data_IF_010504624003
#
_entry.id   IF_010504624003
#
_cell.length_a   1.000
_cell.length_b   1.000
_cell.length_c   1.000
_cell.angle_alpha   90.00
_cell.angle_beta   90.00
_cell.angle_gamma   90.00
#
_symmetry.space_group_name_H-M   'P 1'
#
loop_
_entity.id
_entity.type
_entity.pdbx_description
1 polymer ?
#
# COMPACT_ATOMS: atom_id res chain seq x y z
N UNK A 1 -1.89 13.74 9.25
CA UNK A 1 -3.14 14.00 9.60
C UNK A 1 -4.33 13.64 9.49
N UNK A 2 -4.91 14.45 11.15
CA UNK A 2 -6.29 13.66 11.39
C UNK A 2 -7.74 14.03 10.40
N UNK A 3 -7.64 15.22 9.53
CA UNK A 3 -8.41 15.39 9.00
C UNK A 3 -8.63 14.95 7.65
N UNK A 4 -9.93 14.58 7.09
CA UNK A 4 -10.57 14.26 5.67
C UNK A 4 -11.20 15.38 5.60
N UNK A 5 -10.79 16.62 3.91
CA UNK A 5 -11.17 17.22 3.11
C UNK A 5 -11.85 17.23 2.68
N UNK A 6 -13.16 17.42 2.30
CA UNK A 6 -14.33 17.28 1.74
C UNK A 6 -14.42 18.57 0.85
N UNK A 7 -14.75 18.53 -0.52
CA UNK A 7 -14.75 19.93 -0.84
C UNK A 7 -15.69 19.76 -2.02
N UNK A 8 -17.11 20.10 -2.00
CA UNK A 8 -17.98 19.67 -3.16
C UNK A 8 -18.60 21.02 -4.43
N UNK A 9 -18.62 20.51 -5.42
CA UNK A 9 -18.69 21.87 -5.96
C UNK A 9 -19.35 21.19 -7.54
N UNK A 10 -20.51 22.51 -8.01
CA UNK A 10 -21.05 21.31 -8.91
C UNK A 10 -21.43 19.82 -9.48
N UNK A 11 -21.94 19.09 -8.66
CA UNK A 11 -22.47 17.74 -8.29
C UNK A 11 -21.00 16.66 -8.33
N UNK A 12 -20.50 17.83 -7.68
CA UNK A 12 -18.72 16.72 -7.46
C UNK A 12 -18.54 16.92 -6.00
N UNK A 13 -18.16 16.13 -5.51
CA UNK A 13 -17.33 15.76 -4.04
C UNK A 13 -16.43 14.98 -4.05
N UNK A 14 -15.42 16.44 -3.86
CA UNK A 14 -13.70 15.60 -4.06
C UNK A 14 -13.30 14.87 -2.53
N UNK A 15 -13.13 13.93 -1.64
CA UNK A 15 -12.77 13.72 -0.60
C UNK A 15 -11.33 13.39 -0.76
N UNK A 16 -10.34 13.73 0.48
CA UNK A 16 -8.74 14.20 -0.05
C UNK A 16 -8.28 13.66 1.85
N UNK A 17 -7.77 12.77 1.60
CA UNK A 17 -6.78 12.15 2.87
C UNK A 17 -5.70 12.41 2.92
N UNK A 18 -4.49 12.59 3.94
CA UNK A 18 -2.95 12.36 3.66
C UNK A 18 -2.58 12.35 5.13
N UNK A 19 -1.26 11.38 5.27
CA UNK A 19 -0.52 11.32 6.43
C UNK A 19 1.11 11.67 5.99
N UNK A 20 0.96 12.29 4.58
CA UNK A 20 1.69 13.38 4.27
C UNK A 20 3.04 12.33 3.28
N UNK A 21 3.22 11.30 3.49
CA UNK A 21 3.79 10.12 2.45
C UNK A 21 2.82 9.56 1.61
N UNK A 22 1.65 9.46 2.02
CA UNK A 22 0.56 9.14 1.15
C UNK A 22 -0.89 9.91 0.93
N UNK A 23 -0.90 10.93 -0.30
CA UNK A 23 -2.17 11.12 -0.49
C UNK A 23 -3.31 10.60 -1.66
N UNK A 24 -4.08 10.14 -0.65
CA UNK A 24 -5.44 9.51 -1.53
C UNK A 24 -6.48 10.86 -1.76
N UNK A 25 -6.77 11.12 -2.88
CA UNK A 25 -8.17 11.97 -3.23
C UNK A 25 -9.07 10.67 -3.85
N UNK A 26 -10.51 11.05 -3.78
CA UNK A 26 -11.69 10.20 -4.27
C UNK A 26 -12.69 11.07 -4.61
N UNK A 27 -12.98 11.06 -6.23
CA UNK A 27 -14.32 12.02 -6.38
C UNK A 27 -15.33 10.90 -6.70
N UNK A 28 -16.70 11.78 -5.81
CA UNK A 28 -17.78 10.91 -6.01
C UNK A 28 -18.86 12.15 -6.63
N UNK A 29 -19.62 11.31 -7.78
CA UNK A 29 -21.09 11.99 -7.66
C UNK A 29 -22.10 12.56 -6.78
N UNK A 30 -22.52 13.69 -6.28
CA UNK A 30 -23.48 13.64 -5.49
C UNK A 30 -24.42 14.52 -5.91
N UNK A 31 -25.65 14.56 -5.58
CA UNK A 31 -26.45 15.74 -5.46
C UNK A 31 -25.80 16.36 -4.76
N UNK A 32 -26.20 17.88 -5.24
CA UNK A 32 -25.36 18.93 -4.08
C UNK A 32 -26.70 20.31 -4.36
N UNK A 33 -27.47 20.94 -3.34
CA UNK A 33 -27.81 22.38 -3.72
C UNK A 33 -26.93 23.21 -3.29
N UNK A 34 -25.67 23.15 -2.69
CA UNK A 34 -24.85 24.19 -2.57
C UNK A 34 -23.34 23.52 -2.58
N UNK A 35 -22.98 23.94 -3.19
CA UNK A 35 -21.45 24.18 -3.11
C UNK A 35 -20.50 24.42 -1.53
N UNK A 36 -19.56 23.66 -1.12
CA UNK A 36 -18.61 24.22 0.07
C UNK A 36 -17.17 23.10 0.40
N UNK A 37 -16.69 23.79 1.30
CA UNK A 37 -15.58 23.06 1.83
C UNK A 37 -15.80 22.38 3.17
N UNK A 38 -14.99 21.70 3.99
CA UNK A 38 -15.04 21.28 5.45
C UNK A 38 -13.85 20.22 5.42
N UNK A 39 -13.16 20.12 6.54
CA UNK A 39 -11.99 19.43 7.42
C UNK A 39 -13.52 18.91 8.78
N UNK A 40 -13.07 17.61 8.22
CA UNK A 40 -13.68 17.11 9.58
C UNK A 40 -12.74 16.14 10.13
N UNK A 41 -13.17 15.16 10.86
CA UNK A 41 -11.47 14.09 11.46
C UNK A 41 -12.09 12.76 11.20
N UNK A 42 -11.40 12.65 10.06
CA UNK A 42 -10.97 11.27 9.14
C UNK A 42 -12.02 9.83 9.79
N UNK A 43 -11.13 9.67 11.43
CA UNK A 43 -11.67 8.25 11.78
C UNK A 43 -13.20 8.43 11.98
N UNK A 44 -13.38 8.92 12.99
CA UNK A 44 -14.88 10.23 13.43
C UNK A 44 -15.62 9.56 12.02
N UNK A 45 -15.64 10.44 11.20
CA UNK A 45 -16.17 10.28 10.08
C UNK A 45 -16.36 9.26 9.27
N UNK A 46 -15.47 8.30 9.05
CA UNK A 46 -15.16 7.02 8.86
C UNK A 46 -16.22 5.68 9.71
N UNK A 47 -16.00 6.13 10.64
CA UNK A 47 -16.65 4.99 11.18
C UNK A 47 -18.02 5.21 11.34
N UNK A 48 -18.29 6.39 11.61
CA UNK A 48 -19.95 7.68 11.66
C UNK A 48 -20.59 6.44 10.26
N UNK A 49 -20.12 6.49 8.69
CA UNK A 49 -20.39 6.34 8.12
C UNK A 49 -20.75 4.59 7.70
N UNK A 50 -19.21 3.99 8.11
CA UNK A 50 -19.50 2.42 7.79
C UNK A 50 -20.89 1.86 8.81
N UNK A 51 -21.16 2.64 9.75
CA UNK A 51 -22.13 1.75 10.95
C UNK A 51 -23.82 2.89 10.47
N UNK A 52 -23.76 3.53 9.23
CA UNK A 52 -24.31 3.97 9.23
C UNK A 52 -25.38 2.90 7.74
N UNK A 53 -26.95 2.73 7.81
CA UNK A 53 -27.69 1.95 6.99
C UNK A 53 -27.42 2.24 5.93
N UNK A 54 -27.29 1.32 4.93
CA UNK A 54 -27.44 1.12 3.38
C UNK A 54 -28.70 2.28 2.73
N UNK A 55 -28.11 3.61 1.90
CA UNK A 55 -29.23 4.28 1.81
C UNK A 55 -28.11 5.27 0.84
N UNK A 56 -29.47 6.75 1.32
CA UNK A 56 -28.62 7.99 0.89
C UNK A 56 -28.45 8.68 2.36
N UNK A 57 -27.29 9.33 2.08
CA UNK A 57 -26.26 9.59 3.50
C UNK A 57 -26.36 11.32 2.93
N UNK A 58 -27.00 12.44 3.89
CA UNK A 58 -27.11 13.85 3.89
C UNK A 58 -26.09 14.12 4.30
N UNK A 59 -25.26 15.10 4.09
CA UNK A 59 -24.89 16.08 4.78
C UNK A 59 -24.79 18.01 4.45
N UNK A 60 -24.97 17.96 5.89
CA UNK A 60 -25.34 19.81 5.88
C UNK A 60 -24.59 20.41 6.19
N UNK A 61 -24.34 21.49 5.99
CA UNK A 61 -22.77 22.64 7.10
C UNK A 61 -23.92 23.24 7.72
N UNK A 62 -23.49 23.27 9.12
CA UNK A 62 -24.19 24.24 9.94
C UNK A 62 -23.29 25.22 11.13
N UNK A 63 -22.18 25.46 9.96
CA UNK A 63 -21.01 26.55 10.45
C UNK A 63 -20.03 25.78 10.69
N UNK A 64 -20.11 25.85 12.50
CA UNK A 64 -18.96 25.09 12.68
C UNK A 64 -19.30 23.51 12.94
N UNK A 65 -20.07 23.06 12.68
CA UNK A 65 -20.30 21.08 12.48
C UNK A 65 -20.97 20.83 11.04
N UNK A 66 -20.72 19.74 10.56
CA UNK A 66 -21.49 19.26 9.45
C UNK A 66 -22.40 18.10 10.10
N UNK A 67 -23.83 18.65 10.21
CA UNK A 67 -24.91 17.19 10.30
C UNK A 67 -24.42 16.11 9.40
N UNK A 68 -24.63 14.78 9.57
CA UNK A 68 -25.04 13.70 8.92
C UNK A 68 -25.98 13.00 8.94
N UNK A 69 -26.80 12.71 7.92
CA UNK A 69 -28.09 12.18 8.51
C UNK A 69 -28.06 10.86 7.59
N UNK A 70 -28.83 9.75 8.18
CA UNK A 70 -29.19 8.72 7.06
C UNK A 70 -30.32 7.71 7.67
N UNK A 71 -30.98 7.87 7.29
CA UNK A 71 -32.81 7.01 8.08
C UNK A 71 -32.99 7.97 8.93
N UNK A 72 -33.02 6.99 9.85
CA UNK A 72 -33.50 7.67 11.56
C UNK A 72 -31.77 8.41 12.51
N UNK A 73 -31.02 8.18 11.59
CA UNK A 73 -29.52 8.63 12.43
C UNK A 73 -29.54 9.46 12.06
N UNK A 74 -28.61 10.82 13.05
CA UNK A 74 -28.09 12.09 12.55
C UNK A 74 -27.06 12.17 13.80
N UNK A 75 -26.05 12.66 12.96
CA UNK A 75 -24.44 13.24 13.85
C UNK A 75 -24.05 14.31 13.40
N UNK A 76 -23.45 14.82 14.66
CA UNK A 76 -22.90 16.43 13.93
C UNK A 76 -21.49 16.05 14.22
N UNK A 77 -20.88 16.45 13.55
CA UNK A 77 -19.27 16.59 13.71
C UNK A 77 -18.73 18.05 13.98
N UNK A 78 -17.88 18.51 14.54
CA UNK A 78 -17.04 19.77 14.83
C UNK A 78 -16.30 19.82 13.20
N UNK A 79 -16.13 20.72 12.84
CA UNK A 79 -15.25 21.27 12.06
C UNK A 79 -13.70 21.43 12.46
N UNK A 80 -12.73 20.99 11.96
CA UNK A 80 -11.42 21.23 12.06
C UNK A 80 -11.13 22.57 11.16
N UNK A 81 -9.79 23.43 11.93
CA UNK A 81 -9.53 24.50 10.97
C UNK A 81 -9.28 24.26 9.63
N UNK A 82 -9.71 24.08 8.70
CA UNK A 82 -9.54 24.15 7.35
C UNK A 82 -7.94 24.74 6.61
N UNK A 83 -7.63 25.97 7.59
CA UNK A 83 -6.56 26.99 7.14
C UNK A 83 -5.08 26.01 7.68
N UNK A 84 -5.33 25.53 8.50
CA UNK A 84 -3.98 24.54 8.86
C UNK A 84 -4.35 22.55 8.07
N UNK A 85 -4.97 22.77 7.24
CA UNK A 85 -4.46 21.50 5.92
C UNK A 85 -3.66 22.13 5.01
N UNK A 86 -2.80 21.33 4.16
CA UNK A 86 -1.64 21.78 3.43
C UNK A 86 -2.37 22.51 2.07
N UNK A 87 -2.24 23.37 1.20
CA UNK A 87 -2.58 23.70 0.24
C UNK A 87 -2.56 22.86 -0.51
N UNK A 88 -1.18 22.57 -0.78
CA UNK A 88 -0.57 21.75 -1.88
C UNK A 88 -0.95 20.62 -2.56
N UNK A 89 -1.67 20.02 -0.95
CA UNK A 89 -2.54 18.35 -1.24
C UNK A 89 -4.07 18.89 -2.60
N UNK A 90 -4.72 20.07 -1.91
CA UNK A 90 -5.60 20.51 -2.85
C UNK A 90 -5.35 20.79 -4.01
N UNK A 91 -4.14 21.22 -4.94
CA UNK A 91 -4.07 21.89 -6.09
C UNK A 91 -3.35 20.48 -7.08
N UNK A 92 -3.06 19.48 -6.92
CA UNK A 92 -2.53 18.22 -7.59
C UNK A 92 -3.90 17.84 -8.04
N UNK A 93 -3.76 17.66 -9.46
CA UNK A 93 -4.88 17.55 -10.88
C UNK A 93 -5.14 15.99 -10.49
N UNK A 94 -5.99 15.19 -10.85
CA UNK A 94 -6.60 14.44 -11.60
C UNK A 94 -5.77 13.62 -12.90
N UNK A 95 -5.70 14.58 -13.58
CA UNK A 95 -4.95 14.42 -14.73
C UNK A 95 -3.56 15.12 -14.63
N UNK A 96 -2.37 14.27 -14.84
CA UNK A 96 -0.44 14.74 -15.22
C UNK A 96 -0.45 14.82 -16.44
N UNK A 97 0.56 15.70 -16.39
CA UNK A 97 1.20 15.49 -17.97
C UNK A 97 2.36 14.59 -18.20
N UNK A 98 2.35 13.92 -19.17
CA UNK A 98 3.51 12.47 -19.20
C UNK A 98 2.98 11.49 -18.60
N UNK A 99 1.73 11.29 -18.54
CA UNK A 99 1.33 10.11 -17.74
C UNK A 99 1.17 8.71 -18.69
N UNK A 100 0.82 7.68 -18.36
CA UNK A 100 1.31 6.37 -18.55
C UNK A 100 -0.03 5.63 -18.37
N UNK A 101 -0.68 4.80 -19.18
CA UNK A 101 -1.58 3.84 -18.93
C UNK A 101 -0.52 2.69 -18.32
N UNK A 102 -1.35 2.16 -17.13
CA UNK A 102 -1.08 1.27 -17.17
C UNK A 102 -1.39 -0.49 -16.57
N UNK A 103 -0.86 -1.52 -16.93
CA UNK A 103 -1.52 -2.63 -16.99
C UNK A 103 -1.25 -3.05 -15.21
N UNK A 104 -2.20 -2.68 -14.55
CA UNK A 104 -2.16 -3.00 -13.17
C UNK A 104 -2.08 -4.39 -12.33
N UNK A 105 -2.57 -5.56 -13.37
CA UNK A 105 -2.44 -6.77 -12.56
C UNK A 105 -1.17 -7.27 -12.52
N UNK A 106 0.09 -6.92 -13.63
CA UNK A 106 0.68 -7.34 -13.42
C UNK A 106 1.72 -6.68 -12.31
N UNK A 107 2.15 -5.31 -12.28
CA UNK A 107 2.47 -4.55 -11.22
C UNK A 107 1.99 -4.76 -9.83
N UNK A 108 0.61 -5.07 -9.47
CA UNK A 108 0.11 -5.19 -8.29
C UNK A 108 0.20 -6.58 -7.93
N UNK A 109 0.61 -7.73 -8.35
CA UNK A 109 0.70 -9.07 -8.20
C UNK A 109 2.32 -8.94 -7.78
N UNK A 110 3.19 -8.33 -8.14
CA UNK A 110 4.86 -8.40 -8.47
C UNK A 110 5.04 -7.53 -6.73
N UNK A 111 4.42 -6.24 -7.37
CA UNK A 111 4.52 -5.69 -5.48
C UNK A 111 4.06 -6.13 -4.38
N UNK A 112 3.13 -7.32 -4.37
CA UNK A 112 2.39 -8.37 -3.65
C UNK A 112 3.70 -9.25 -3.12
N UNK A 113 4.28 -9.78 -4.28
CA UNK A 113 5.34 -11.07 -3.77
C UNK A 113 6.52 -10.17 -3.49
N UNK A 114 6.81 -8.69 -3.35
CA UNK A 114 7.95 -8.36 -3.57
C UNK A 114 7.94 -7.85 -1.91
N UNK A 115 6.78 -7.05 -1.40
CA UNK A 115 6.54 -6.18 -0.38
C UNK A 115 6.60 -7.26 1.38
N UNK A 116 6.38 -8.51 1.25
CA UNK A 116 6.36 -9.44 2.07
C UNK A 116 8.41 -9.36 2.96
N UNK A 117 8.71 -9.12 2.51
CA UNK A 117 10.22 -8.86 2.67
C UNK A 117 10.42 -7.41 3.13
N UNK A 118 10.05 -6.71 2.28
CA UNK A 118 9.91 -4.82 3.07
C UNK A 118 9.83 -5.05 4.75
N UNK A 119 10.68 -4.36 5.28
CA UNK A 119 11.08 -3.98 6.94
C UNK A 119 9.77 -3.36 7.18
N UNK A 120 9.21 -3.70 8.74
CA UNK A 120 8.39 -3.21 9.01
C UNK A 120 8.70 -1.73 9.96
N UNK A 121 8.11 -1.22 9.87
CA UNK A 121 8.36 0.55 10.34
C UNK A 121 9.26 -0.14 11.65
N UNK A 122 10.71 1.09 11.68
CA UNK A 122 11.04 1.11 13.22
C UNK A 122 12.94 0.71 12.55
N UNK A 123 13.16 0.30 11.19
CA UNK A 123 14.23 -0.08 11.14
C UNK A 123 15.35 1.02 9.99
N UNK A 124 15.81 0.61 9.42
CA UNK A 124 16.42 1.67 8.09
C UNK A 124 15.00 1.93 7.38
N UNK A 125 15.12 3.23 7.03
CA UNK A 125 13.83 3.76 6.42
C UNK A 125 13.98 3.75 4.73
N UNK A 126 14.66 3.06 4.52
CA UNK A 126 14.70 3.11 2.83
C UNK A 126 14.59 1.51 2.69
N UNK A 127 14.81 0.35 3.58
CA UNK A 127 14.14 -0.83 3.59
C UNK A 127 12.68 -0.96 4.00
N UNK A 128 12.06 0.03 3.99
CA UNK A 128 10.63 -0.13 4.40
C UNK A 128 9.89 0.16 2.91
N UNK A 129 10.92 0.26 1.83
CA UNK A 129 9.99 0.87 0.67
C UNK A 129 10.51 -0.37 -0.23
N UNK A 130 9.71 -0.57 -1.16
CA UNK A 130 10.13 -1.40 -2.10
C UNK A 130 11.22 -0.52 -3.70
N UNK A 131 12.26 -0.66 -3.57
CA UNK A 131 13.18 -0.61 -4.99
C UNK A 131 12.98 -0.82 -6.44
N UNK A 132 12.65 0.12 -7.40
CA UNK A 132 12.17 -0.13 -8.60
C UNK A 132 13.63 0.07 -9.57
N UNK A 133 13.94 -0.82 -9.65
CA UNK A 133 15.56 -1.39 -10.69
C UNK A 133 14.83 -1.47 -11.79
N UNK A 134 15.39 0.05 -12.87
CA UNK A 134 15.29 -0.15 -14.01
C UNK A 134 16.15 0.26 -14.66
N UNK A 135 16.62 -1.21 -15.65
CA UNK A 135 17.45 -1.11 -16.86
C UNK A 135 17.67 -0.29 -18.06
N UNK A 136 16.44 0.06 -18.29
CA UNK A 136 15.99 0.33 -19.35
C UNK A 136 15.13 -0.09 -20.21
N UNK A 137 15.38 -1.88 -19.89
CA UNK A 137 14.20 -2.61 -21.07
C UNK A 137 13.72 -3.57 -19.98
N UNK A 138 13.56 -3.39 -18.44
CA UNK A 138 12.28 -4.12 -17.72
C UNK A 138 12.97 -3.54 -16.15
N UNK A 139 12.02 -3.69 -15.76
CA UNK A 139 11.97 -3.08 -13.92
C UNK A 139 12.16 -4.44 -12.96
N UNK A 140 12.80 -4.55 -12.22
CA UNK A 140 13.16 -5.36 -11.14
C UNK A 140 13.03 -4.41 -10.15
N UNK A 141 11.81 -5.23 -9.30
CA UNK A 141 11.25 -5.03 -7.55
C UNK A 141 11.74 -5.60 -7.02
N UNK A 142 12.33 -4.98 -6.41
CA UNK A 142 12.94 -5.51 -4.62
C UNK A 142 12.85 -5.03 -3.40
N UNK A 143 12.83 -5.31 -2.26
CA UNK A 143 12.53 -5.67 -1.13
C UNK A 143 13.29 -6.22 -0.14
N UNK A 144 13.84 -5.33 0.72
CA UNK A 144 14.66 -6.39 1.86
C UNK A 144 14.46 -6.09 3.10
N UNK A 145 14.23 -7.03 4.59
CA UNK A 145 14.55 -6.52 6.00
C UNK A 145 15.93 -6.98 6.45
N UNK A 146 16.92 -6.72 5.66
CA UNK A 146 18.53 -7.57 5.65
C UNK A 146 18.77 -8.94 6.43
N UNK A 147 17.68 -9.95 6.35
CA UNK A 147 17.24 -10.91 6.45
C UNK A 147 16.72 -11.82 5.76
N UNK A 148 15.97 -11.05 5.00
CA UNK A 148 15.32 -11.81 3.58
C UNK A 148 15.36 -10.44 3.08
N UNK A 149 15.71 -11.55 1.15
CA UNK A 149 15.91 -10.61 -0.32
C UNK A 149 14.67 -10.89 -0.58
N UNK A 150 13.38 -10.15 -1.79
CA UNK A 150 12.48 -10.36 -2.11
C UNK A 150 13.04 -9.62 -3.77
N UNK A 151 12.36 -10.77 -4.80
CA UNK A 151 12.89 -9.49 -6.60
C UNK A 151 11.47 -10.14 -7.60
N UNK A 152 11.13 -9.28 -8.01
CA UNK A 152 10.07 -9.68 -8.91
C UNK A 152 10.51 -8.63 -10.42
N UNK A 153 10.45 -9.09 -11.58
CA UNK A 153 10.91 -8.36 -12.52
C UNK A 153 9.59 -8.66 -13.56
N UNK A 154 9.24 -7.25 -13.89
CA UNK A 154 7.89 -6.97 -14.78
C UNK A 154 9.01 -6.40 -16.10
N UNK A 155 8.26 -6.34 -17.25
CA UNK A 155 8.99 -6.02 -18.66
C UNK A 155 7.39 -4.54 -18.56
N UNK A 156 7.96 -3.73 -19.49
CA UNK A 156 7.39 -2.81 -20.03
C UNK A 156 6.64 -1.57 -18.56
N UNK A 157 6.83 -1.56 -17.71
CA UNK A 157 6.52 -0.42 -17.10
C UNK A 157 7.07 0.81 -17.44
N UNK A 158 5.77 1.84 -17.78
CA UNK A 158 5.77 2.68 -18.38
C UNK A 158 6.04 3.91 -17.47
N UNK A 159 7.03 4.06 -16.62
CA UNK A 159 7.89 5.04 -15.97
C UNK A 159 9.59 4.52 -16.47
N UNK A 160 10.11 5.77 -16.18
CA UNK A 160 11.48 5.30 -16.20
C UNK A 160 12.27 5.16 -15.20
N UNK A 161 11.46 6.07 -14.16
CA UNK A 161 11.97 5.85 -12.18
C UNK A 161 11.25 6.03 -11.71
N UNK A 162 10.82 4.80 -10.60
CA UNK A 162 10.32 5.01 -9.47
C UNK A 162 11.31 5.25 -8.43
N UNK A 163 12.30 4.81 -8.34
CA UNK A 163 13.20 4.81 -7.26
C UNK A 163 12.12 4.03 -6.18
N UNK A 164 12.93 4.53 -4.74
CA UNK A 164 12.38 3.85 -3.37
C UNK A 164 11.10 4.24 -2.96
N UNK A 165 9.71 2.95 -2.78
CA UNK A 165 8.58 4.10 -2.64
C UNK A 165 8.28 3.03 -1.27
N UNK A 166 7.73 3.28 -0.62
CA UNK A 166 7.27 3.06 1.03
C UNK A 166 6.15 1.74 0.44
N UNK A 167 6.15 0.71 0.89
CA UNK A 167 5.21 -0.46 0.67
C UNK A 167 4.29 -0.46 1.26
N UNK A 168 4.16 0.32 2.66
CA UNK A 168 3.04 0.36 3.53
C UNK A 168 1.96 1.12 2.17
N UNK A 169 2.53 2.69 2.15
CA UNK A 169 1.75 3.65 1.13
C UNK A 169 1.39 2.71 -0.36
N UNK A 170 1.85 1.95 -1.28
CA UNK A 170 1.99 1.31 -2.40
C UNK A 170 0.43 -0.02 -1.65
N UNK A 171 0.99 -0.82 -0.89
CA UNK A 171 0.15 -1.24 -0.54
C UNK A 171 -1.69 -0.59 -0.32
N UNK A 172 -1.73 0.18 0.15
CA UNK A 172 -3.43 1.05 0.15
C UNK A 172 -3.27 1.34 -1.32
N UNK A 173 -2.68 2.23 -1.93
CA UNK A 173 -2.88 2.38 -3.20
C UNK A 173 -3.26 0.99 -4.20
N UNK A 174 -2.43 0.06 -3.75
CA UNK A 174 -3.11 -1.50 -4.54
C UNK A 174 -4.68 -2.02 -3.90
N UNK A 175 -4.79 -1.52 -2.94
CA UNK A 175 -5.99 -1.99 -2.53
C UNK A 175 -7.36 -0.88 -3.22
N UNK A 176 -6.79 0.42 -3.36
CA UNK A 176 -7.99 1.19 -4.05
C UNK A 176 -7.76 1.22 -5.19
N UNK A 177 -7.54 0.09 -6.19
CA UNK A 177 -6.99 0.33 -7.47
C UNK A 177 -7.10 -1.07 -8.10
N UNK A 178 -7.28 -2.26 -7.12
CA UNK A 178 -7.49 -3.36 -7.90
C UNK A 178 -8.53 -4.08 -8.02
N UNK A 179 -9.45 -3.71 -7.97
CA UNK A 179 -10.88 -3.61 -8.14
C UNK A 179 -11.53 -2.80 -9.55
N UNK A 180 -11.00 -2.16 -9.53
CA UNK A 180 -10.91 -0.88 -10.57
C UNK A 180 -11.29 -1.30 -12.48
N UNK A 181 -12.55 -1.61 -12.67
CA UNK A 181 -12.69 -1.81 -14.14
C UNK A 181 -11.92 -0.51 -14.84
N UNK A 182 -12.03 0.65 -14.62
CA UNK A 182 -11.24 1.26 -15.08
C UNK A 182 -10.06 1.42 -15.50
N UNK A 183 -9.64 2.07 -16.67
CA UNK A 183 -8.05 2.55 -17.20
C UNK A 183 -7.49 3.03 -16.06
N UNK A 184 -6.35 2.57 -15.67
CA UNK A 184 -5.41 3.42 -14.38
C UNK A 184 -4.15 3.92 -15.02
N UNK A 185 -3.72 5.10 -14.67
CA UNK A 185 -2.43 5.46 -15.39
C UNK A 185 -1.77 6.08 -14.04
N UNK A 186 0.06 5.90 -14.85
CA UNK A 186 0.89 5.66 -13.61
C UNK A 186 1.80 7.11 -14.42
N UNK A 187 2.21 8.08 -13.21
CA UNK A 187 3.17 8.61 -13.79
C UNK A 187 4.29 8.40 -12.24
N UNK A 188 5.61 9.32 -13.19
CA UNK A 188 6.55 9.45 -11.76
C UNK A 188 7.49 10.78 -11.77
N UNK A 189 7.46 11.38 -10.72
CA UNK A 189 8.42 12.54 -10.85
C UNK A 189 9.92 12.36 -9.83
N UNK A 190 10.33 13.26 -9.80
CA UNK A 190 11.63 13.78 -8.73
C UNK A 190 11.08 12.84 -7.42
N UNK A 191 10.02 12.95 -6.70
CA UNK A 191 9.66 13.01 -5.39
C UNK A 191 8.71 12.14 -5.07
N UNK A 192 7.81 11.36 -6.44
CA UNK A 192 6.40 11.49 -5.64
C UNK A 192 6.52 9.98 -7.02
N UNK A 193 5.39 9.57 -6.05
CA UNK A 193 4.95 8.29 -7.51
C UNK A 193 3.24 8.09 -7.39
N UNK A 194 2.64 8.65 -8.65
CA UNK A 194 1.52 8.68 -8.58
C UNK A 194 0.44 7.72 -9.23
N UNK A 195 -0.48 7.44 -9.11
CA UNK A 195 -1.91 6.37 -9.55
C UNK A 195 -2.80 7.09 -9.63
N UNK A 196 -3.76 7.03 -10.75
CA UNK A 196 -5.01 7.50 -10.70
C UNK A 196 -5.78 7.22 -11.90
N UNK A 197 -6.83 7.08 -11.71
CA UNK A 197 -8.22 7.24 -12.60
C UNK A 197 -9.14 8.05 -12.91
N UNK A 198 -10.86 8.42 -13.28
CA UNK A 198 -11.46 9.17 -13.12
C UNK A 198 -11.77 9.49 -11.99
N UNK A 199 -11.90 7.98 -10.66
CA UNK A 199 -12.63 8.44 -9.56
C UNK A 199 -10.98 8.32 -8.10
N UNK A 200 -10.45 7.87 -8.29
CA UNK A 200 -9.17 8.14 -7.67
C UNK A 200 -7.65 8.44 -8.20
N UNK A 201 -7.26 9.30 -7.48
CA UNK A 201 -6.15 9.93 -7.37
C UNK A 201 -4.93 9.48 -6.65
N UNK A 202 -3.94 8.73 -6.78
CA UNK A 202 -2.83 8.64 -5.03
C UNK A 202 -1.92 8.97 -5.59
N UNK A 203 -0.61 10.06 -4.75
CA UNK A 203 0.38 10.26 -4.60
C UNK A 203 1.21 9.47 -3.50
N UNK A 204 1.99 9.18 -3.81
CA UNK A 204 3.25 8.37 -2.72
C UNK A 204 4.48 9.07 -2.96
N UNK A 205 5.15 9.12 -1.91
CA UNK A 205 6.31 10.10 -1.57
C UNK A 205 7.30 8.80 -1.48
N UNK A 206 8.34 9.01 -2.50
CA UNK A 206 9.60 8.50 -2.30
C UNK A 206 10.26 8.66 -1.68
N UNK A 207 11.04 7.70 -1.32
CA UNK A 207 12.06 7.80 0.10
C UNK A 207 13.27 7.93 -0.19
N UNK A 208 14.06 8.80 0.28
CA UNK A 208 15.65 9.10 -0.31
C UNK A 208 16.61 8.24 0.18
N UNK A 209 17.61 8.11 -0.51
CA UNK A 209 18.73 7.69 -0.11
C UNK A 209 19.12 6.53 -1.20
N UNK A 210 20.14 5.88 -0.94
CA UNK A 210 20.60 4.67 -2.13
C UNK A 210 20.01 3.45 -1.73
N UNK A 211 19.83 2.63 -2.25
CA UNK A 211 19.13 1.09 -2.00
C UNK A 211 20.27 0.35 -2.07
N UNK A 212 20.98 -0.81 -1.06
CA UNK A 212 21.89 -1.62 -0.96
C UNK A 212 21.98 -2.43 -2.25
N UNK A 213 23.05 -2.67 -2.45
CA UNK A 213 23.68 -3.55 -3.59
C UNK A 213 23.32 -4.96 -3.55
N UNK A 214 21.75 -5.33 -3.78
CA UNK A 214 21.65 -6.31 -3.38
C UNK A 214 21.55 -7.76 -4.30
N UNK A 215 22.05 -7.06 -5.89
CA UNK A 215 22.68 -8.30 -6.91
C UNK A 215 24.04 -9.23 -6.65
N UNK A 216 24.45 -8.25 -5.64
CA UNK A 216 25.95 -9.30 -4.88
C UNK A 216 25.52 -10.29 -3.85
N UNK A 217 24.14 -10.17 -3.42
CA UNK A 217 23.80 -11.51 -1.87
C UNK A 217 23.62 -12.33 -3.14
N UNK A 218 22.85 -13.03 -4.69
CA UNK A 218 22.80 -13.76 -5.28
C UNK A 218 23.92 -14.75 -5.47
N UNK A 219 23.69 -16.21 -5.01
CA UNK A 219 24.34 -17.07 -5.40
C UNK A 219 25.05 -17.12 -6.42
N UNK A 220 26.17 -17.05 -7.07
CA UNK A 220 26.79 -17.33 -8.63
C UNK A 220 26.48 -18.70 -9.26
N UNK A 221 26.19 -19.53 -8.26
CA UNK A 221 25.79 -21.27 -8.50
C UNK A 221 25.04 -21.68 -7.37
N UNK A 222 24.07 -22.49 -7.97
CA UNK A 222 23.01 -23.23 -6.76
C UNK A 222 23.72 -24.72 -5.98
N UNK A 223 24.31 -24.82 -4.77
CA UNK A 223 24.92 -26.05 -4.49
C UNK A 223 24.06 -26.99 -4.98
N UNK A 224 22.78 -27.31 -4.57
CA UNK A 224 21.43 -28.01 -5.03
C UNK A 224 20.11 -27.12 -5.87
N UNK A 225 19.32 -28.50 -6.38
CA UNK A 225 17.82 -28.20 -5.96
C UNK A 225 16.53 -28.57 -5.26
N UNK A 226 15.95 -28.58 -4.98
CA UNK A 226 14.48 -29.41 -4.43
C UNK A 226 13.30 -28.97 -5.35
N UNK A 227 12.58 -30.14 -5.31
CA UNK A 227 11.33 -29.87 -5.33
C UNK A 227 10.43 -30.15 -4.54
N UNK A 228 9.42 -29.69 -4.36
CA UNK A 228 8.48 -29.94 -3.35
C UNK A 228 7.26 -29.80 -3.37
N UNK A 229 6.26 -29.99 -2.91
CA UNK A 229 4.61 -29.96 -3.00
C UNK A 229 4.24 -28.51 -1.93
N UNK A 230 3.77 -27.51 -2.53
CA UNK A 230 3.42 -26.51 -1.88
C UNK A 230 3.12 -26.60 -0.62
N UNK A 231 1.58 -26.90 -0.62
CA UNK A 231 0.30 -27.48 0.35
C UNK A 231 1.22 -28.19 1.46
N UNK A 232 2.14 -28.83 1.33
CA UNK A 232 2.69 -29.76 2.02
C UNK A 232 3.88 -29.33 2.98
N UNK A 233 4.69 -28.70 2.23
CA UNK A 233 5.65 -27.50 2.89
C UNK A 233 5.05 -26.56 3.92
N UNK A 234 4.21 -25.91 3.27
CA UNK A 234 3.08 -24.99 4.14
C UNK A 234 2.83 -25.12 5.08
N UNK A 235 1.80 -26.58 5.24
CA UNK A 235 1.79 -27.32 6.52
C UNK A 235 2.67 -27.46 7.48
N UNK A 236 3.78 -28.03 6.89
CA UNK A 236 4.77 -28.23 7.53
C UNK A 236 5.79 -27.45 8.90
N UNK A 237 5.77 -26.23 7.93
CA UNK A 237 6.21 -24.98 8.54
C UNK A 237 5.38 -24.37 9.17
N UNK A 238 3.65 -24.41 9.21
CA UNK A 238 2.64 -23.81 10.09
C UNK A 238 2.90 -24.54 11.28
N UNK A 239 3.15 -25.99 11.11
CA UNK A 239 3.60 -26.73 12.61
C UNK A 239 4.73 -26.42 13.14
N UNK A 240 5.27 -26.31 12.41
CA UNK A 240 6.70 -25.79 13.07
C UNK A 240 7.09 -23.96 13.73
N UNK A 241 6.33 -23.36 13.28
CA UNK A 241 6.32 -21.99 13.64
C UNK A 241 5.96 -21.97 15.16
N UNK A 242 4.63 -23.26 15.78
CA UNK A 242 4.48 -22.97 16.68
C UNK A 242 4.68 -22.98 18.13
N UNK A 243 6.31 -23.29 17.94
CA UNK A 243 7.43 -23.21 18.76
C UNK A 243 8.77 -22.58 18.53
N UNK A 244 7.98 -21.74 17.65
CA UNK A 244 9.18 -20.62 17.55
C UNK A 244 8.59 -18.83 17.25
N UNK A 245 8.64 -18.96 18.49
CA UNK A 245 8.19 -17.34 18.79
C UNK A 245 8.97 -16.79 19.02
N UNK A 246 8.92 -15.14 18.06
CA UNK A 246 9.76 -14.16 17.74
C UNK A 246 10.46 -14.64 16.47
N UNK A 247 11.86 -14.31 16.87
CA UNK A 247 12.63 -14.12 16.05
C UNK A 247 13.38 -15.83 15.97
N UNK A 248 13.03 -16.95 16.12
CA UNK A 248 13.43 -18.10 16.14
C UNK A 248 13.57 -18.93 14.84
N UNK A 249 14.46 -18.91 14.20
CA UNK A 249 14.59 -19.63 12.75
C UNK A 249 13.95 -21.15 12.67
N UNK A 250 13.43 -21.18 11.65
CA UNK A 250 13.00 -22.76 11.32
C UNK A 250 13.96 -22.91 10.12
N UNK A 251 14.68 -24.05 10.65
CA UNK A 251 16.00 -25.15 9.87
C UNK A 251 15.16 -25.64 8.79
N UNK A 252 15.72 -25.62 7.86
CA UNK A 252 15.13 -26.68 6.42
C UNK A 252 16.55 -27.67 6.36
N UNK A 253 16.58 -28.55 5.95
CA UNK A 253 17.53 -29.47 5.90
C UNK A 253 17.28 -31.18 4.95
N UNK A 254 17.97 -31.10 3.87
CA UNK A 254 17.90 -31.95 2.92
C UNK A 254 18.58 -33.45 3.79
N UNK A 255 18.03 -34.23 4.16
CA UNK A 255 18.59 -35.47 4.57
C UNK A 255 18.75 -36.47 3.20
N UNK A 256 17.92 -36.63 2.62
CA UNK A 256 18.55 -37.44 1.63
C UNK A 256 17.38 -37.17 0.32
N UNK A 257 17.40 -37.73 -1.16
CA UNK A 257 16.87 -37.51 -2.22
C UNK A 257 15.23 -37.68 -1.73
N UNK A 258 14.80 -37.62 -1.11
CA UNK A 258 12.84 -37.68 -1.14
C UNK A 258 13.04 -37.31 0.29
N UNK A 259 13.45 -36.72 1.17
CA UNK A 259 13.39 -36.26 3.15
C UNK A 259 13.57 -34.80 3.15
N UNK A 260 13.10 -34.37 3.56
CA UNK A 260 13.35 -32.81 3.89
C UNK A 260 12.96 -32.72 5.22
N UNK A 261 13.93 -32.54 6.22
CA UNK A 261 13.61 -32.17 7.82
C UNK A 261 13.73 -30.56 7.98
N UNK A 262 12.23 -30.26 8.54
CA UNK A 262 12.09 -28.79 9.15
C UNK A 262 11.76 -28.66 10.66
N UNK A 263 12.61 -28.11 11.20
CA UNK A 263 12.83 -27.88 12.55
C UNK A 263 13.00 -26.46 13.15
N UNK A 264 12.38 -26.71 14.57
CA UNK A 264 12.29 -25.71 15.35
C UNK A 264 12.47 -25.96 16.53
N UNK A 265 14.06 -25.01 17.09
CA UNK A 265 14.01 -25.13 18.35
C UNK A 265 13.94 -24.18 19.61
N UNK A 266 13.13 -23.78 20.51
CA UNK A 266 13.22 -22.83 21.19
C UNK A 266 13.69 -23.09 22.82
N UNK A 267 14.84 -22.57 23.26
CA UNK A 267 15.58 -22.77 24.72
C UNK A 267 14.73 -23.11 25.68
N UNK A 268 13.53 -21.98 26.08
CA UNK A 268 12.60 -21.97 26.92
C UNK A 268 11.57 -22.93 26.92
N UNK A 269 11.08 -23.25 25.75
CA UNK A 269 9.77 -23.82 24.99
C UNK A 269 10.09 -24.73 24.84
N UNK A 270 10.62 -25.38 24.10
CA UNK A 270 11.36 -27.10 23.47
C UNK A 270 11.14 -26.41 21.66
N UNK A 271 11.48 -27.90 20.98
CA UNK A 271 11.56 -27.83 20.16
C UNK A 271 10.27 -29.11 19.33
N UNK A 272 10.12 -28.18 17.96
CA UNK A 272 9.55 -29.47 17.05
C UNK A 272 10.02 -29.93 15.82
N UNK A 273 10.46 -30.88 15.30
CA UNK A 273 10.87 -31.47 14.13
C UNK A 273 9.65 -32.09 13.25
N UNK A 274 9.66 -32.44 11.94
CA UNK A 274 8.88 -32.39 10.65
C UNK A 274 9.63 -32.97 9.34
#
# INVERSE_FOLDING_TARGET
LQGLYIKVEDGSCEVIGSDLDLVIKAKLNVDSMVGGECLVNARILSEVVRKMSSGEIVFSDLGNEVMIEADKSEYKLRKLDHLTYPKALLENSFEQENSQKLAPFELFTALRKVGIAASPEGGKPILTGVFFDNDGEKTTLVSTDSYRLATNTISNLPIDDAGIVSYRSLNETIKLFEDSEQDIFINSTERELHFYNEKYYTSVRKLEGNYPEYQALFPKENVFSIEVDKKKILESLDRSTVVAEGFIPVTLKVVDENNLNISSTNKDIGGGVE
#
